data_IF_235600942309
#
_entry.id   IF_235600942309
#
_cell.length_a   1.000
_cell.length_b   1.000
_cell.length_c   1.000
_cell.angle_alpha   90.00
_cell.angle_beta   90.00
_cell.angle_gamma   90.00
#
_symmetry.space_group_name_H-M   'P 1'
#
loop_
_entity.id
_entity.type
_entity.pdbx_description
1 polymer ?
#
# COMPACT_ATOMS: atom_id res chain seq x y z
N UNK A 1 -6.86 -16.89 14.27
CA UNK A 1 -5.26 -16.28 13.02
C UNK A 1 -5.59 -16.33 12.13
N UNK A 2 -5.33 -17.18 11.28
CA UNK A 2 -5.95 -17.78 9.85
C UNK A 2 -6.87 -17.31 8.93
N UNK A 3 -7.97 -17.08 9.63
CA UNK A 3 -9.45 -16.82 9.11
C UNK A 3 -9.03 -15.53 9.22
N UNK A 4 -8.73 -14.63 10.50
CA UNK A 4 -8.57 -13.39 10.52
C UNK A 4 -7.59 -12.64 9.63
N UNK A 5 -6.47 -13.37 9.37
CA UNK A 5 -5.30 -12.93 8.34
C UNK A 5 -6.09 -12.65 6.69
N UNK A 6 -7.03 -14.30 6.74
CA UNK A 6 -7.19 -14.20 5.27
C UNK A 6 -9.28 -13.65 5.06
N UNK A 7 -9.51 -13.11 6.22
CA UNK A 7 -10.79 -12.34 6.16
C UNK A 7 -9.97 -10.60 5.86
N UNK A 8 -8.81 -10.60 6.58
CA UNK A 8 -8.38 -9.11 6.20
C UNK A 8 -7.80 -9.23 4.75
N UNK A 9 -7.37 -10.04 4.48
CA UNK A 9 -6.84 -9.69 2.95
C UNK A 9 -7.62 -9.72 1.52
N UNK A 10 -9.35 -10.68 2.33
CA UNK A 10 -10.13 -10.60 0.97
C UNK A 10 -10.63 -8.84 1.35
N UNK A 11 -10.72 -8.43 2.68
CA UNK A 11 -11.80 -7.08 2.69
C UNK A 11 -10.27 -6.03 1.85
N UNK A 12 -9.37 -6.11 1.90
CA UNK A 12 -8.35 -5.32 1.14
C UNK A 12 -8.32 -5.29 0.05
N UNK A 13 -8.34 -7.00 -0.57
CA UNK A 13 -8.57 -7.58 -2.07
C UNK A 13 -10.19 -6.42 -2.46
N UNK A 14 -10.78 -6.43 -1.93
CA UNK A 14 -12.15 -5.48 -2.54
C UNK A 14 -12.37 -4.37 -2.37
N UNK A 15 -11.40 -3.49 -1.54
CA UNK A 15 -11.41 -2.29 -1.17
C UNK A 15 -10.68 -2.18 -2.49
N UNK A 16 -9.74 -2.46 -3.32
CA UNK A 16 -9.26 -2.04 -4.49
C UNK A 16 -9.80 -2.62 -5.46
N UNK A 17 -10.89 -3.60 -5.65
CA UNK A 17 -12.20 -3.89 -6.51
C UNK A 17 -13.26 -2.92 -6.96
N UNK A 18 -13.41 -2.09 -5.35
CA UNK A 18 -14.16 -1.21 -5.00
C UNK A 18 -13.53 0.18 -5.42
N UNK A 19 -12.23 0.59 -5.63
CA UNK A 19 -12.20 1.42 -5.83
C UNK A 19 -11.80 1.48 -7.67
N UNK A 20 -11.86 0.24 -8.12
CA UNK A 20 -11.74 0.50 -9.59
C UNK A 20 -12.99 0.54 -10.59
N UNK A 21 -14.10 0.06 -9.53
CA UNK A 21 -15.59 0.24 -9.98
C UNK A 21 -16.16 1.46 -9.86
N UNK A 22 -15.27 2.27 -8.60
CA UNK A 22 -15.70 3.58 -8.40
C UNK A 22 -15.41 4.35 -9.89
N UNK A 23 -14.34 4.35 -9.94
CA UNK A 23 -14.41 5.45 -11.27
C UNK A 23 -14.56 4.73 -12.83
N UNK A 24 -14.68 3.30 -12.71
CA UNK A 24 -15.75 2.78 -14.07
C UNK A 24 -16.84 2.93 -14.10
N UNK A 25 -17.90 3.34 -13.21
CA UNK A 25 -18.94 4.31 -13.45
C UNK A 25 -19.15 5.70 -13.42
N UNK A 26 -18.22 6.03 -12.22
CA UNK A 26 -18.61 7.57 -12.36
C UNK A 26 -17.17 7.99 -13.28
N UNK A 27 -18.15 9.02 -14.17
CA UNK A 27 -17.46 9.35 -15.24
C UNK A 27 -16.43 10.80 -14.79
N UNK A 28 -16.58 11.64 -13.96
CA UNK A 28 -16.12 12.52 -13.27
C UNK A 28 -16.02 12.61 -11.92
N UNK A 29 -14.53 11.96 -10.92
CA UNK A 29 -14.35 11.60 -9.90
C UNK A 29 -13.31 13.31 -9.50
N UNK A 30 -13.67 14.06 -8.22
CA UNK A 30 -13.16 15.09 -7.51
C UNK A 30 -11.47 14.14 -7.06
N UNK A 31 -10.75 14.63 -7.81
CA UNK A 31 -9.19 14.83 -7.58
C UNK A 31 -8.75 15.19 -6.48
N UNK A 32 -9.42 16.09 -5.93
CA UNK A 32 -9.89 16.22 -4.71
C UNK A 32 -9.76 15.31 -3.42
N UNK A 33 -10.98 14.78 -3.85
CA UNK A 33 -11.27 13.88 -2.55
C UNK A 33 -10.17 12.85 -2.91
N UNK A 34 -9.31 12.17 -4.34
CA UNK A 34 -8.63 11.21 -3.79
C UNK A 34 -7.25 11.81 -3.18
N UNK A 35 -6.87 12.91 -3.51
CA UNK A 35 -5.46 13.64 -2.51
C UNK A 35 -5.86 13.34 -1.30
N UNK A 36 -7.29 13.88 -0.87
CA UNK A 36 -7.48 13.84 0.86
C UNK A 36 -7.45 12.31 1.47
N UNK A 37 -7.81 11.32 1.09
CA UNK A 37 -7.82 10.21 0.77
C UNK A 37 -6.43 9.39 0.94
N UNK A 38 -5.57 9.79 0.25
CA UNK A 38 -4.15 9.46 -0.27
C UNK A 38 -3.77 10.39 1.50
N UNK A 39 -4.28 11.48 1.47
CA UNK A 39 -3.11 12.45 2.98
C UNK A 39 -3.48 11.45 4.02
N UNK A 40 -4.64 10.99 4.58
CA UNK A 40 -5.44 10.84 5.80
C UNK A 40 -4.42 8.90 5.51
N UNK A 41 -4.82 8.58 4.51
CA UNK A 41 -3.33 6.86 4.45
C UNK A 41 -2.10 6.76 4.49
N UNK A 42 -1.92 7.97 4.04
CA UNK A 42 -0.39 8.16 4.42
C UNK A 42 0.07 8.73 5.83
N UNK A 43 -0.81 9.65 6.50
CA UNK A 43 -0.69 9.86 8.05
C UNK A 43 -0.62 8.43 8.54
N UNK A 44 -2.42 7.89 8.62
CA UNK A 44 -2.15 6.05 9.36
C UNK A 44 -0.69 5.28 8.82
N UNK A 45 -0.63 5.57 7.85
CA UNK A 45 0.35 4.35 7.47
C UNK A 45 1.33 4.84 8.19
N UNK A 46 2.18 5.95 7.91
CA UNK A 46 4.10 6.12 8.17
C UNK A 46 3.80 6.06 9.83
N UNK A 47 2.57 6.45 10.61
CA UNK A 47 2.37 6.31 11.76
C UNK A 47 2.41 4.83 12.47
N UNK A 48 1.89 3.99 12.08
CA UNK A 48 2.16 2.55 12.26
C UNK A 48 3.49 1.84 11.89
N UNK A 49 3.91 2.36 10.40
CA UNK A 49 5.23 1.82 10.34
C UNK A 49 6.07 2.23 11.75
N UNK A 50 6.31 3.20 11.68
CA UNK A 50 7.36 4.13 12.84
C UNK A 50 7.00 3.41 14.47
N UNK A 51 5.88 3.45 14.90
CA UNK A 51 5.37 3.24 16.07
C UNK A 51 5.16 2.06 16.21
N UNK A 52 4.70 0.98 15.36
CA UNK A 52 4.24 -0.37 15.99
C UNK A 52 5.17 -1.29 15.09
N UNK A 53 5.03 -1.48 13.39
CA UNK A 53 6.23 -2.47 12.59
C UNK A 53 7.49 -2.13 12.86
N UNK A 54 7.97 -1.26 12.74
CA UNK A 54 9.20 -0.96 13.13
C UNK A 54 9.86 -1.58 14.44
N UNK A 55 9.69 -0.85 15.52
CA UNK A 55 9.77 -1.61 16.71
C UNK A 55 9.69 -2.49 17.51
N UNK A 56 8.10 -3.40 16.92
CA UNK A 56 8.42 -4.66 17.23
C UNK A 56 8.78 -5.30 16.33
N UNK A 57 9.11 -5.15 15.07
CA UNK A 57 10.35 -6.04 14.31
C UNK A 57 11.61 -6.19 14.98
N UNK A 58 12.04 -4.76 15.14
CA UNK A 58 13.49 -5.23 15.84
C UNK A 58 13.13 -5.49 17.36
N UNK A 59 12.15 -5.89 17.75
CA UNK A 59 12.02 -6.26 18.99
C UNK A 59 12.16 -7.75 19.05
N UNK A 60 11.81 -8.84 17.85
CA UNK A 60 11.64 -9.88 17.88
C UNK A 60 12.93 -10.21 17.28
N UNK A 61 13.04 -9.45 16.23
CA UNK A 61 14.34 -9.92 15.27
C UNK A 61 15.88 -9.32 15.58
N UNK A 62 15.95 -8.47 16.75
CA UNK A 62 16.98 -7.77 16.94
C UNK A 62 17.68 -7.19 16.14
N UNK A 63 19.01 -7.06 15.98
CA UNK A 63 19.81 -6.14 15.09
C UNK A 63 19.53 -6.60 13.55
N UNK A 64 19.16 -7.72 13.43
CA UNK A 64 18.83 -8.44 11.52
C UNK A 64 17.77 -7.66 11.34
N UNK A 65 17.08 -7.82 12.09
CA UNK A 65 15.22 -6.82 11.56
C UNK A 65 15.50 -5.32 10.55
N UNK A 66 16.37 -4.16 11.46
CA UNK A 66 16.61 -3.18 11.07
C UNK A 66 17.38 -3.81 9.58
N UNK A 67 18.05 -4.97 9.22
CA UNK A 67 18.38 -4.85 7.96
C UNK A 67 17.61 -5.62 7.09
N UNK A 68 16.60 -6.02 7.43
CA UNK A 68 15.34 -6.27 6.53
C UNK A 68 14.66 -5.22 6.73
N UNK A 69 14.42 -4.22 7.26
CA UNK A 69 13.71 -2.99 6.88
C UNK A 69 14.64 -2.24 6.07
N UNK A 70 15.87 -1.81 6.24
CA UNK A 70 16.56 -1.52 4.91
C UNK A 70 16.68 -2.37 3.71
N UNK A 71 16.83 -3.31 3.42
CA UNK A 71 16.12 -4.47 2.12
C UNK A 71 14.62 -3.86 1.55
N UNK A 72 13.72 -4.03 2.64
CA UNK A 72 12.58 -3.78 2.19
C UNK A 72 12.29 -1.86 1.57
N UNK A 73 12.79 -1.38 2.49
CA UNK A 73 12.75 0.36 1.65
C UNK A 73 14.00 0.45 0.13
N UNK A 74 14.92 -0.45 0.09
CA UNK A 74 15.67 -0.61 -0.82
C UNK A 74 14.78 -1.40 -2.15
N UNK A 75 14.82 -2.48 -1.62
CA UNK A 75 13.70 -3.68 -2.80
C UNK A 75 12.36 -2.34 -3.19
N UNK A 76 11.84 -1.77 -2.88
CA UNK A 76 10.68 -0.26 -3.69
C UNK A 76 11.72 0.46 -4.21
N UNK A 77 12.63 1.14 -3.92
CA UNK A 77 13.48 2.07 -4.18
C UNK A 77 13.73 1.59 -5.63
N UNK A 78 14.70 0.11 -5.61
CA UNK A 78 15.26 0.01 -6.67
C UNK A 78 14.38 -0.67 -8.12
N UNK A 79 12.82 -1.15 -7.76
CA UNK A 79 12.01 -1.81 -8.51
C UNK A 79 11.14 -0.17 -8.95
N UNK A 80 11.00 0.47 -8.52
CA UNK A 80 10.51 1.85 -8.45
C UNK A 80 11.57 2.91 -9.60
N UNK A 81 12.81 2.95 -9.49
CA UNK A 81 13.41 3.71 -9.80
C UNK A 81 14.78 3.30 -11.30
N UNK A 82 14.80 1.89 -11.11
CA UNK A 82 15.77 0.91 -11.86
C UNK A 82 15.31 0.22 -13.05
N UNK A 83 14.04 -0.13 -12.43
CA UNK A 83 13.11 -1.10 -13.19
C UNK A 83 12.32 -0.71 -13.96
N UNK A 84 11.85 0.30 -13.41
CA UNK A 84 10.34 1.04 -13.93
C UNK A 84 10.72 1.95 -14.72
N UNK A 85 12.18 2.99 -14.65
CA UNK A 85 12.33 3.98 -15.51
C UNK A 85 13.42 4.00 -16.75
N UNK A 86 13.37 2.46 -17.09
CA UNK A 86 14.36 2.31 -18.09
C UNK A 86 13.25 2.31 -19.63
N UNK A 87 11.96 2.64 -19.51
CA UNK A 87 10.81 2.41 -20.83
C UNK A 87 10.81 3.43 -21.45
N UNK A 88 11.65 4.96 -20.42
CA UNK A 88 11.79 6.29 -21.36
C UNK A 88 13.28 6.33 -22.03
N UNK A 89 13.24 5.76 -23.60
CA UNK A 89 14.29 6.46 -24.54
C UNK A 89 13.45 6.75 -25.58
N UNK A 90 12.73 8.02 -25.73
CA UNK A 90 12.59 8.57 -26.77
C UNK A 90 10.83 9.41 -27.00
N UNK A 91 10.83 10.34 -26.85
CA UNK A 91 9.76 11.30 -27.51
C UNK A 91 8.21 11.63 -26.78
N UNK A 92 8.31 13.00 -25.62
CA UNK A 92 7.33 12.93 -24.88
C UNK A 92 6.23 13.50 -26.23
N UNK A 93 4.93 12.30 -26.25
CA UNK A 93 3.73 12.93 -26.45
C UNK A 93 2.67 12.52 -25.78
N UNK A 94 1.52 13.53 -25.98
CA UNK A 94 0.35 13.74 -24.24
C UNK A 94 -0.40 12.87 -23.67
N UNK A 95 -0.26 11.56 -24.06
CA UNK A 95 -0.59 10.08 -24.28
C UNK A 95 0.05 9.62 -22.71
N UNK A 96 -0.62 8.54 -21.66
CA UNK A 96 -0.29 8.06 -20.72
C UNK A 96 -0.05 6.76 -22.11
N UNK A 97 1.18 6.74 -22.17
CA UNK A 97 1.91 4.99 -22.84
C UNK A 97 1.35 4.08 -22.09
N UNK A 98 0.69 3.12 -22.60
CA UNK A 98 0.17 1.94 -22.07
C UNK A 98 1.95 1.57 -21.24
N UNK A 99 3.24 1.62 -21.61
CA UNK A 99 3.96 1.19 -21.11
C UNK A 99 4.26 1.87 -19.55
N UNK A 100 3.56 3.02 -19.18
CA UNK A 100 3.62 4.32 -17.81
C UNK A 100 3.06 3.04 -17.54
N UNK A 101 1.44 2.77 -17.77
CA UNK A 101 0.36 1.95 -17.05
C UNK A 101 0.62 0.45 -16.66
N UNK A 102 1.22 0.14 -17.80
CA UNK A 102 2.00 -1.65 -17.23
C UNK A 102 3.06 -1.77 -16.05
N UNK A 103 4.15 -0.35 -16.56
CA UNK A 103 5.00 -0.31 -15.43
C UNK A 103 4.45 0.13 -13.94
N UNK A 104 3.71 0.90 -13.94
CA UNK A 104 2.61 0.96 -12.66
C UNK A 104 2.24 0.02 -12.14
N UNK A 105 1.51 -0.82 -12.65
CA UNK A 105 1.05 -2.03 -12.28
C UNK A 105 1.76 -3.12 -12.04
N UNK A 106 2.88 -2.93 -12.53
CA UNK A 106 4.08 -4.18 -11.75
C UNK A 106 4.45 -4.13 -10.47
N UNK A 107 5.03 -2.29 -10.48
CA UNK A 107 4.96 -1.82 -9.12
C UNK A 107 4.60 -1.82 -7.77
N UNK A 108 3.36 -1.75 -8.19
CA UNK A 108 1.93 -2.07 -7.47
C UNK A 108 1.73 -3.49 -7.05
N UNK A 109 2.07 -4.13 -7.97
CA UNK A 109 1.56 -5.73 -7.79
C UNK A 109 3.02 -5.99 -6.70
N UNK A 110 4.10 -5.48 -6.86
CA UNK A 110 5.19 -6.06 -5.90
C UNK A 110 4.75 -5.18 -4.44
N UNK A 111 4.28 -4.01 -4.01
CA UNK A 111 4.05 -3.07 -3.31
C UNK A 111 2.60 -4.04 -2.54
N UNK A 112 2.08 -4.45 -3.37
CA UNK A 112 0.60 -4.99 -2.69
C UNK A 112 1.05 -6.67 -2.30
N UNK A 113 1.55 -7.24 -2.70
CA UNK A 113 2.25 -8.46 -2.31
C UNK A 113 3.08 -8.27 -0.68
N UNK A 114 3.42 -7.85 -0.48
CA UNK A 114 4.12 -6.95 0.05
C UNK A 114 3.44 -6.79 1.61
N UNK A 115 2.18 -6.18 1.12
CA UNK A 115 0.70 -5.52 1.84
C UNK A 115 0.28 -6.70 2.62
N UNK A 116 0.06 -7.94 1.78
CA UNK A 116 -0.16 -9.44 1.81
C UNK A 116 1.08 -10.04 3.11
N UNK A 117 2.23 -9.50 3.09
CA UNK A 117 3.25 -10.00 3.82
C UNK A 117 3.12 -9.28 4.93
N UNK A 118 2.68 -8.01 5.50
CA UNK A 118 2.80 -7.40 6.58
C UNK A 118 1.50 -7.58 6.86
N UNK A 119 0.51 -7.64 6.50
CA UNK A 119 -0.67 -8.45 6.99
C UNK A 119 -0.45 -9.91 7.59
N UNK A 120 -0.02 -10.55 7.21
CA UNK A 120 0.24 -11.95 7.82
C UNK A 120 1.03 -12.36 8.71
N UNK A 121 2.53 -11.89 8.49
CA UNK A 121 3.33 -11.35 9.37
C UNK A 121 2.76 -10.80 10.49
N UNK A 122 2.09 -9.74 10.52
CA UNK A 122 1.65 -8.68 11.73
C UNK A 122 0.51 -9.59 12.53
N UNK A 123 -0.37 -10.30 11.99
CA UNK A 123 -1.31 -11.76 12.61
C UNK A 123 -0.09 -12.61 12.97
N UNK A 124 0.71 -12.86 13.00
CA UNK A 124 1.82 -13.83 13.53
C UNK A 124 2.23 -13.31 15.06
N UNK A 125 2.42 -12.29 14.90
CA UNK A 125 3.09 -11.42 16.08
C UNK A 125 1.77 -11.28 16.99
N UNK A 126 0.77 -10.63 16.60
CA UNK A 126 -0.52 -10.54 17.30
C UNK A 126 -1.58 -9.98 16.59
N UNK A 127 -2.79 -10.06 17.36
CA UNK A 127 -4.28 -10.12 16.69
C UNK A 127 -4.03 -8.18 16.64
N UNK A 128 -3.60 -7.13 17.60
CA UNK A 128 -3.61 -5.74 17.89
C UNK A 128 -3.09 -5.54 16.64
N UNK A 129 -1.67 -5.87 16.62
CA UNK A 129 -0.82 -5.68 15.29
C UNK A 129 -1.36 -5.48 14.28
N UNK A 130 -2.07 -6.81 13.82
CA UNK A 130 -2.74 -7.49 12.65
C UNK A 130 -3.79 -6.68 12.40
N UNK A 131 -4.70 -5.92 13.28
CA UNK A 131 -5.94 -5.35 12.80
C UNK A 131 -5.18 -3.59 12.69
N UNK A 132 -3.91 -3.49 13.17
CA UNK A 132 -3.55 -1.91 13.09
C UNK A 132 -2.99 -2.29 11.70
N UNK A 133 -2.08 -3.35 11.38
CA UNK A 133 -1.75 -3.30 10.16
C UNK A 133 -2.44 -2.91 8.94
N UNK A 134 -3.78 -4.46 8.87
CA UNK A 134 -4.77 -3.97 8.29
C UNK A 134 -5.26 -2.84 7.90
N UNK A 135 -5.68 -2.15 8.79
CA UNK A 135 -6.18 -0.75 8.85
C UNK A 135 -5.47 0.02 8.15
N UNK A 136 -4.12 0.36 7.98
CA UNK A 136 -3.57 1.25 7.03
C UNK A 136 -3.37 0.51 6.09
N UNK A 137 -3.51 -0.82 5.61
CA UNK A 137 -3.54 -1.12 4.20
C UNK A 137 -4.91 -0.53 4.20
N UNK A 138 -5.85 -1.03 4.39
CA UNK A 138 -7.19 -0.99 4.06
C UNK A 138 -7.47 0.07 3.56
N UNK A 139 -6.88 1.49 4.19
CA UNK A 139 -7.22 2.66 3.85
C UNK A 139 -7.09 3.11 2.59
N UNK A 140 -5.36 3.03 2.08
CA UNK A 140 -4.80 2.98 0.79
C UNK A 140 -5.48 2.23 -0.32
N UNK A 141 -5.91 0.76 0.15
CA UNK A 141 -6.25 -0.02 -0.85
C UNK A 141 -7.62 0.38 -1.98
N UNK A 142 -8.54 1.65 -1.61
CA UNK A 142 -9.53 2.11 -2.20
C UNK A 142 -9.16 3.00 -3.35
N UNK A 143 -7.52 4.16 -2.60
CA UNK A 143 -6.88 5.23 -3.65
C UNK A 143 -6.36 4.40 -4.28
N UNK A 144 -5.78 3.64 -3.85
CA UNK A 144 -5.07 2.69 -5.11
C UNK A 144 -5.26 1.77 -6.05
N UNK A 145 -6.71 1.66 -6.32
CA UNK A 145 -7.28 0.77 -7.01
C UNK A 145 -8.18 2.23 -7.96
N UNK A 146 -8.41 2.83 -7.52
CA UNK A 146 -8.88 4.50 -8.36
C UNK A 146 -7.92 4.53 -8.79
N UNK A 147 -6.68 4.90 -8.68
CA UNK A 147 -4.69 5.44 -9.27
C UNK A 147 -5.12 4.49 -10.22
N UNK A 148 -4.66 2.84 -9.87
CA UNK A 148 -4.58 2.13 -11.09
C UNK A 148 -5.63 2.06 -12.34
N UNK A 149 -6.59 1.96 -11.77
CA UNK A 149 -7.99 1.76 -12.86
C UNK A 149 -8.15 3.24 -13.50
N UNK A 150 -7.73 4.32 -13.34
CA UNK A 150 -7.97 5.83 -14.03
C UNK A 150 -6.30 5.51 -15.11
N UNK A 151 -5.17 5.09 -14.69
CA UNK A 151 -4.06 5.35 -15.54
C UNK A 151 -4.42 4.13 -16.58
N UNK A 152 -5.11 3.13 -16.15
CA UNK A 152 -5.69 1.85 -17.69
C UNK A 152 -6.04 2.60 -18.29
N UNK A 153 -7.42 3.32 -17.88
CA UNK A 153 -8.14 4.16 -19.00
C UNK A 153 -7.76 5.09 -19.30
N UNK A 154 -6.72 5.77 -19.05
CA UNK A 154 -6.08 6.74 -19.49
C UNK A 154 -5.07 6.61 -20.81
N UNK A 155 -4.54 5.69 -20.83
CA UNK A 155 -3.66 4.83 -21.51
C UNK A 155 -4.22 4.11 -22.45
N UNK A 156 -5.59 4.47 -22.64
CA UNK A 156 -6.68 3.87 -23.49
C UNK A 156 -6.94 2.24 -23.65
N UNK A 157 -7.08 1.98 -22.40
CA UNK A 157 -7.63 0.38 -21.96
C UNK A 157 -8.93 0.45 -21.81
N UNK A 158 -9.54 -0.57 -21.65
CA UNK A 158 -11.14 -1.14 -21.41
C UNK A 158 -11.28 -0.89 -20.15
N UNK A 159 -13.06 -0.66 -19.29
CA UNK A 159 -13.03 -0.31 -18.29
C UNK A 159 -13.19 -1.97 -17.37
N UNK A 160 -12.80 -3.27 -18.19
CA UNK A 160 -12.71 -4.57 -17.82
C UNK A 160 -11.36 -4.72 -17.96
N UNK A 161 -10.52 -4.06 -18.16
CA UNK A 161 -8.98 -3.79 -17.95
C UNK A 161 -8.51 -3.39 -16.79
N UNK A 162 -9.13 -2.04 -16.84
CA UNK A 162 -9.09 -0.96 -15.10
C UNK A 162 -9.61 -2.36 -13.97
N UNK A 163 -10.82 -2.51 -14.19
CA UNK A 163 -11.20 -3.04 -12.92
C UNK A 163 -10.14 -4.83 -12.65
N UNK A 164 -9.84 -5.40 -13.74
CA UNK A 164 -9.06 -6.03 -13.84
C UNK A 164 -7.38 -6.30 -13.33
N UNK A 165 -6.83 -4.66 -13.94
CA UNK A 165 -5.85 -4.45 -13.38
C UNK A 165 -5.82 -4.24 -11.22
N UNK A 166 -7.01 -3.79 -10.71
CA UNK A 166 -6.91 -3.69 -9.37
C UNK A 166 -7.48 -5.01 -8.60
N UNK A 167 -8.09 -5.72 -9.64
CA UNK A 167 -8.38 -7.39 -9.21
C UNK A 167 -6.55 -7.85 -8.62
N UNK A 168 -6.07 -7.45 -9.83
CA UNK A 168 -4.17 -8.45 -10.13
C UNK A 168 -3.90 -7.57 -8.54
N UNK A 169 -3.91 -6.92 -7.99
CA UNK A 169 -3.56 -6.15 -7.55
C UNK A 169 -4.02 -6.47 -5.37
N UNK A 170 -5.22 -6.96 -5.49
CA UNK A 170 -5.91 -7.67 -4.44
C UNK A 170 -5.79 -9.05 -4.75
N UNK A 171 -5.57 -9.56 -5.94
CA UNK A 171 -5.26 -10.98 -6.07
C UNK A 171 -3.39 -11.69 -5.19
N UNK A 172 -2.30 -9.90 -5.29
CA UNK A 172 -1.21 -9.79 -5.00
C UNK A 172 -1.26 -10.02 -3.26
N UNK A 173 -2.24 -8.87 -2.90
CA UNK A 173 -2.19 -9.35 -1.31
C UNK A 173 -2.27 -10.75 -0.89
N UNK A 174 -3.63 -11.46 -1.45
CA UNK A 174 -4.12 -12.60 -1.20
C UNK A 174 -2.77 -13.59 -0.96
N UNK A 175 -2.04 -13.57 -2.44
CA UNK A 175 -0.85 -14.18 -2.48
C UNK A 175 0.24 -13.51 -1.13
N UNK A 176 0.11 -12.66 -0.97
CA UNK A 176 1.33 -12.23 -0.09
C UNK A 176 0.87 -13.12 1.21
N UNK A 177 0.15 -13.28 1.63
CA UNK A 177 -0.61 -13.39 3.12
C UNK A 177 -0.24 -15.04 3.15
N UNK A 178 -0.97 -16.24 2.13
CA UNK A 178 -0.55 -17.24 1.72
C UNK A 178 0.98 -17.68 1.64
N UNK A 179 1.69 -17.11 0.91
CA UNK A 179 3.22 -17.26 0.49
C UNK A 179 3.99 -17.37 1.86
N UNK A 180 3.06 -15.72 2.85
CA UNK A 180 3.85 -15.98 4.76
C UNK A 180 3.32 -16.92 4.97
N UNK A 181 2.28 -17.36 5.18
CA UNK A 181 1.73 -18.39 6.00
C UNK A 181 2.39 -20.06 5.55
N UNK A 182 3.51 -20.08 4.35
CA UNK A 182 4.13 -21.21 3.44
C UNK A 182 5.49 -21.06 3.69
N UNK A 183 5.57 -19.59 4.57
CA UNK A 183 7.19 -19.64 4.39
C UNK A 183 7.58 -19.31 5.80
N UNK A 184 8.40 -20.30 6.67
CA UNK A 184 9.17 -19.72 7.86
C UNK A 184 9.93 -18.45 8.02
N UNK A 185 10.39 -18.25 6.52
CA UNK A 185 11.46 -17.12 7.17
C UNK A 185 10.43 -15.49 6.84
N UNK A 186 9.56 -15.73 6.30
CA UNK A 186 8.30 -14.88 5.84
C UNK A 186 7.60 -14.54 6.96
N UNK A 187 7.09 -15.34 7.75
CA UNK A 187 6.55 -15.31 8.95
C UNK A 187 7.25 -14.55 9.97
N UNK A 188 9.08 -15.10 10.10
CA UNK A 188 9.42 -14.02 11.12
C UNK A 188 9.71 -12.72 10.53
N UNK A 189 10.78 -12.25 9.19
CA UNK A 189 11.48 -11.26 9.01
C UNK A 189 10.29 -10.46 7.69
N UNK A 190 9.22 -11.24 7.82
CA UNK A 190 8.19 -9.99 6.75
C UNK A 190 7.77 -8.95 7.21
N UNK A 191 7.64 -9.16 8.75
CA UNK A 191 7.13 -7.48 9.32
C UNK A 191 8.39 -6.39 9.19
N UNK A 192 9.61 -6.82 9.18
CA UNK A 192 10.34 -6.02 9.36
C UNK A 192 10.68 -5.51 7.92
N UNK A 193 11.12 -6.19 6.62
CA UNK A 193 10.68 -6.46 5.46
C UNK A 193 9.16 -5.34 4.79
N UNK A 194 8.07 -5.57 5.67
CA UNK A 194 6.93 -4.98 5.05
C UNK A 194 6.84 -3.75 5.69
N UNK A 195 7.90 -3.26 6.81
CA UNK A 195 7.91 -1.49 7.51
C UNK A 195 8.85 -1.06 6.61
N UNK A 196 10.17 -1.37 6.06
CA UNK A 196 10.38 -0.52 5.05
C UNK A 196 9.87 -0.23 3.79
N UNK A 197 9.05 -1.66 2.85
CA UNK A 197 8.21 -1.05 2.07
C UNK A 197 7.27 0.02 2.15
N UNK A 198 6.29 0.33 3.71
CA UNK A 198 5.33 1.44 4.11
C UNK A 198 6.14 2.26 4.22
N UNK A 199 7.36 2.12 4.87
CA UNK A 199 7.92 3.62 5.08
C UNK A 199 8.31 4.59 3.76
N UNK A 200 9.00 3.42 3.10
CA UNK A 200 9.06 3.98 1.36
C UNK A 200 7.71 4.86 0.46
N UNK A 201 6.71 3.54 0.85
CA UNK A 201 5.31 3.59 0.13
C UNK A 201 4.90 5.68 0.99
N UNK A 202 4.98 5.28 1.95
CA UNK A 202 3.96 6.59 2.72
C UNK A 202 4.80 8.20 2.78
N UNK A 203 6.25 7.86 2.51
CA UNK A 203 7.14 9.05 2.42
C UNK A 203 7.66 9.16 1.04
N UNK A 204 7.66 8.08 0.35
CA UNK A 204 8.26 8.96 -1.40
C UNK A 204 6.88 8.45 -2.57
N UNK A 205 5.80 7.85 -1.84
CA UNK A 205 4.70 7.41 -3.05
C UNK A 205 3.46 8.38 -2.88
N UNK A 206 3.30 8.41 -1.51
CA UNK A 206 2.10 9.13 -0.78
C UNK A 206 2.31 10.59 -0.50
N UNK A 207 3.16 11.19 0.24
CA UNK A 207 2.76 12.14 0.51
C UNK A 207 3.18 13.11 -0.27
N UNK A 208 4.40 12.90 -1.58
CA UNK A 208 4.38 13.57 -2.52
C UNK A 208 2.92 14.27 -3.00
N UNK A 209 2.47 13.04 -3.65
CA UNK A 209 1.02 13.72 -4.43
C UNK A 209 0.12 14.68 -3.62
N UNK A 210 0.45 15.31 -2.38
CA UNK A 210 -0.59 16.25 -2.40
C UNK A 210 0.72 16.81 -1.44
N UNK A 211 1.58 16.93 -1.28
CA UNK A 211 2.66 18.06 -0.99
C UNK A 211 2.44 19.00 -2.07
N UNK A 212 2.55 20.13 -1.58
CA UNK A 212 2.21 21.48 -2.45
C UNK A 212 1.03 21.95 -2.80
N UNK A 213 0.20 21.04 -3.19
CA UNK A 213 -0.98 21.72 -2.99
C UNK A 213 -1.72 22.58 -1.91
N UNK A 214 -2.02 23.60 -2.56
CA UNK A 214 -2.61 25.10 -1.89
C UNK A 214 -3.69 25.05 -0.87
N UNK A 215 -4.02 25.17 -0.06
CA UNK A 215 -4.88 25.37 1.17
C UNK A 215 -4.42 24.11 2.40
N UNK A 216 -5.01 24.25 3.83
CA UNK A 216 -4.39 23.78 4.91
C UNK A 216 -5.16 21.86 5.16
N UNK A 217 -6.05 21.89 4.01
CA UNK A 217 -7.20 20.35 4.08
C UNK A 217 -5.93 19.45 4.05
N UNK A 218 -5.41 19.24 3.10
CA UNK A 218 -4.05 18.34 2.59
C UNK A 218 -3.45 17.46 4.12
N UNK A 219 -3.43 18.41 4.72
CA UNK A 219 -2.17 18.77 6.06
C UNK A 219 -3.20 17.85 7.56
N UNK A 220 -4.13 18.42 7.21
CA UNK A 220 -5.06 18.47 8.24
C UNK A 220 -5.70 16.93 8.18
N UNK A 221 -5.68 16.59 6.76
CA UNK A 221 -6.09 14.96 6.51
C UNK A 221 -5.27 13.94 7.16
N UNK A 222 -3.83 14.81 6.49
CA UNK A 222 -2.89 13.89 7.21
C UNK A 222 -2.44 13.25 8.82
N UNK A 223 -2.62 14.43 9.29
CA UNK A 223 -2.70 14.47 10.84
C UNK A 223 -3.68 13.75 11.02
N UNK A 224 -5.11 13.91 10.74
CA UNK A 224 -6.47 13.17 11.29
C UNK A 224 -5.88 11.71 10.81
N UNK A 225 -4.97 11.36 9.57
CA UNK A 225 -4.57 10.28 9.69
C UNK A 225 -4.14 9.82 10.85
N UNK A 226 -2.74 10.14 11.20
CA UNK A 226 -1.99 10.03 12.61
C UNK A 226 -2.81 10.03 13.76
N UNK A 227 -4.03 10.55 13.29
CA UNK A 227 -4.76 10.90 15.25
C UNK A 227 -5.71 9.37 14.63
N UNK A 228 -6.07 9.08 13.71
CA UNK A 228 -7.24 7.83 13.88
C UNK A 228 -6.26 6.33 14.20
N UNK A 229 -4.72 6.27 13.76
CA UNK A 229 -3.70 5.57 14.20
C UNK A 229 -3.85 5.67 15.72
N UNK A 230 -3.65 6.85 16.11
CA UNK A 230 -3.46 6.89 17.43
C UNK A 230 -5.24 6.18 18.20
N UNK A 231 -6.00 6.56 18.28
CA UNK A 231 -7.19 5.85 18.42
C UNK A 231 -7.38 4.22 18.18
N UNK A 232 -6.94 4.04 16.80
CA UNK A 232 -6.94 3.04 16.73
C UNK A 232 -6.04 1.93 17.60
N UNK A 233 -4.81 2.05 17.36
CA UNK A 233 -4.18 1.72 18.89
C UNK A 233 -3.88 1.69 20.57
N UNK A 234 -5.01 2.63 20.51
CA UNK A 234 -5.33 2.84 22.07
C UNK A 234 -6.81 1.70 22.48
N UNK A 235 -7.82 1.81 20.78
CA UNK A 235 -8.77 1.25 21.15
C UNK A 235 -8.26 -0.52 20.97
N UNK A 236 -7.10 -1.14 20.72
CA UNK A 236 -7.05 -2.34 20.11
C UNK A 236 -6.18 -2.53 21.21
N UNK A 237 -5.63 -2.05 22.02
CA UNK A 237 -4.64 -2.67 23.17
C UNK A 237 -3.15 -2.85 22.78
N UNK A 238 -2.45 -3.10 23.58
CA UNK A 238 -0.87 -3.41 23.51
C UNK A 238 -0.82 -4.85 22.30
N UNK A 239 0.15 -4.98 21.22
CA UNK A 239 0.50 -5.68 21.27
C UNK A 239 1.20 -7.02 21.34
#
# INVERSE_FOLDING_TARGET
MIASTLLAAIVAAAANVLGALVVTVRRSWSVRALELMIALSAGFMLSVAIADIIPEAISQGGKAAGAYVLAGFVLVHVTQHVFVRHFHFGEETHVVARSVAASALVGLLLHTLIDGVAIASAFVVGPSLGWLVFGAIALHKLPEGLAISSLVLAAGGTRRAAVGAAALLGLATVAGVLITGASPPLAQHGLALAGGVTVYVGASNLIPEFQGKPGWHHSAMFVAGCVLYIVAHTLLGPS
#
